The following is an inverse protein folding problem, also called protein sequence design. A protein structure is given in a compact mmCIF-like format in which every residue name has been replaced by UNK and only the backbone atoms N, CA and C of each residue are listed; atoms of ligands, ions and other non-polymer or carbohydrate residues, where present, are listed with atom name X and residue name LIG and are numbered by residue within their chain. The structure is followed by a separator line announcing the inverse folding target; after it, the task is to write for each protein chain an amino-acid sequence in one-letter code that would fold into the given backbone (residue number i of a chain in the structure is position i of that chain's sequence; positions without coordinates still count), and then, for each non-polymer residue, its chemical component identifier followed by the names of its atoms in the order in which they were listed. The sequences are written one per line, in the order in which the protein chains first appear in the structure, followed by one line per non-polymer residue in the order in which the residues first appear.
data_IF_080345964122
#
_entry.id   IF_080345964122
#
_cell.length_a   1.000
_cell.length_b   1.000
_cell.length_c   1.000
_cell.angle_alpha   90.00
_cell.angle_beta   90.00
_cell.angle_gamma   90.00
#
_symmetry.space_group_name_H-M   'P 1'
#
loop_
_entity.id
_entity.type
_entity.pdbx_description
1 polymer ?
#
# COMPACT_ATOMS: atom_id res chain seq x y z
N UNK A 1 45.89 51.37 8.12
CA UNK A 1 44.58 50.13 8.42
C UNK A 1 44.09 49.37 7.35
N UNK A 2 45.01 48.40 7.03
CA UNK A 2 45.30 46.86 8.02
C UNK A 2 44.47 46.18 8.85
N UNK A 3 43.76 45.69 8.06
CA UNK A 3 43.72 44.27 8.36
C UNK A 3 42.54 43.57 9.08
N UNK A 4 42.32 42.84 9.14
CA UNK A 4 41.25 41.39 9.51
C UNK A 4 40.18 41.04 10.10
N UNK A 5 39.39 39.85 10.19
CA UNK A 5 38.16 39.04 11.00
C UNK A 5 37.75 38.64 9.68
N UNK A 6 36.88 37.65 8.96
CA UNK A 6 37.42 36.34 9.57
C UNK A 6 36.94 35.81 8.64
N UNK A 7 38.32 34.80 7.99
CA UNK A 7 37.20 33.62 6.99
C UNK A 7 36.90 32.50 7.81
N UNK A 8 35.82 32.46 8.06
CA UNK A 8 35.03 31.44 8.03
C UNK A 8 34.70 30.67 6.63
N UNK A 9 35.27 29.83 6.08
CA UNK A 9 35.46 29.11 5.44
C UNK A 9 34.47 27.83 6.37
N UNK A 10 32.98 27.77 6.40
CA UNK A 10 32.30 27.14 7.19
C UNK A 10 31.99 26.24 5.55
N UNK A 11 32.68 25.09 5.65
CA UNK A 11 32.24 23.66 5.02
C UNK A 11 30.70 23.19 5.47
N UNK A 12 29.81 24.18 5.46
CA UNK A 12 28.67 23.97 5.81
C UNK A 12 28.18 23.31 4.61
N UNK A 13 27.50 21.89 4.98
CA UNK A 13 26.60 21.38 4.38
C UNK A 13 25.41 22.07 3.62
N UNK A 14 25.79 22.10 2.09
CA UNK A 14 24.94 23.12 1.41
C UNK A 14 23.25 21.86 1.11
N UNK A 15 22.51 22.40 1.94
CA UNK A 15 21.17 21.62 2.38
C UNK A 15 20.51 22.17 1.14
N UNK A 16 19.83 21.28 0.19
CA UNK A 16 19.01 21.47 -0.60
C UNK A 16 17.80 22.80 -0.28
N UNK A 17 17.77 23.74 -1.20
CA UNK A 17 16.63 25.20 -0.59
C UNK A 17 15.44 24.58 -0.80
N UNK A 18 14.69 23.59 -0.24
CA UNK A 18 13.62 23.93 -0.44
C UNK A 18 12.59 25.20 -0.95
N UNK A 19 11.93 25.04 -2.36
CA UNK A 19 11.53 25.65 -2.85
C UNK A 19 10.21 25.71 -2.82
N UNK A 20 9.47 26.93 -2.74
CA UNK A 20 7.77 27.25 -2.64
C UNK A 20 7.01 26.40 -3.90
N UNK A 21 7.35 26.33 -5.04
CA UNK A 21 6.68 25.73 -5.57
C UNK A 21 6.96 23.89 -5.51
N UNK A 22 7.63 23.45 -5.15
CA UNK A 22 7.78 21.78 -4.35
C UNK A 22 6.79 22.20 -3.60
N UNK A 23 6.46 22.62 -2.22
CA UNK A 23 5.52 23.08 -1.12
C UNK A 23 4.53 22.66 -2.44
N UNK A 24 3.95 23.46 -2.94
CA UNK A 24 2.71 23.98 -4.39
C UNK A 24 2.35 22.74 -4.52
N UNK A 25 3.77 22.22 -5.28
CA UNK A 25 3.15 20.30 -6.20
C UNK A 25 2.60 19.48 -4.98
N UNK A 26 3.00 19.30 -3.82
CA UNK A 26 2.30 18.41 -2.39
C UNK A 26 1.06 18.56 -2.42
N UNK A 27 0.65 20.08 -2.86
CA UNK A 27 -0.68 20.12 -2.68
C UNK A 27 -1.79 19.26 -2.88
N UNK A 28 -3.27 19.05 -2.04
CA UNK A 28 -3.98 17.41 -2.59
C UNK A 28 -5.29 18.57 -3.33
N UNK A 29 -4.84 17.85 -4.47
CA UNK A 29 -6.55 17.80 -5.46
C UNK A 29 -7.11 16.48 -5.67
N UNK A 30 -8.16 16.83 -6.20
CA UNK A 30 -9.19 16.11 -6.57
C UNK A 30 -9.18 15.80 -7.99
N UNK A 31 -9.41 14.74 -8.69
CA UNK A 31 -8.98 14.27 -9.89
C UNK A 31 -10.35 13.03 -10.03
N UNK A 32 -11.33 13.24 -11.12
CA UNK A 32 -11.84 12.10 -11.23
C UNK A 32 -11.18 11.43 -12.18
N UNK A 33 -11.39 9.89 -12.60
CA UNK A 33 -11.15 8.96 -13.29
C UNK A 33 -11.90 8.19 -13.86
N UNK A 34 -12.47 7.39 -14.99
CA UNK A 34 -13.31 6.35 -15.11
C UNK A 34 -12.04 5.30 -15.36
N UNK A 35 -12.21 4.70 -14.23
CA UNK A 35 -11.72 3.08 -14.10
C UNK A 35 -12.70 1.80 -14.47
N UNK A 36 -11.88 0.86 -14.21
CA UNK A 36 -12.42 -0.73 -14.13
C UNK A 36 -12.51 -0.57 -12.82
N UNK A 37 -13.57 -1.40 -12.03
CA UNK A 37 -14.05 -1.75 -10.78
C UNK A 37 -12.22 -2.96 -10.28
N UNK A 38 -11.93 -3.40 -10.79
CA UNK A 38 -10.42 -4.21 -10.66
C UNK A 38 -9.07 -3.14 -10.08
N UNK A 39 -9.33 -2.20 -11.07
CA UNK A 39 -8.45 -0.91 -10.76
C UNK A 39 -8.52 -0.16 -9.43
N UNK A 40 -9.74 -0.12 -9.22
CA UNK A 40 -9.70 0.87 -7.90
C UNK A 40 -9.92 0.02 -6.58
N UNK A 41 -10.41 -1.46 -6.94
CA UNK A 41 -9.85 -2.38 -5.68
C UNK A 41 -8.27 -2.98 -5.45
N UNK A 42 -7.54 -3.27 -6.63
CA UNK A 42 -5.88 -2.87 -6.29
C UNK A 42 -5.46 -2.15 -5.44
N UNK A 43 -6.03 -0.72 -6.05
CA UNK A 43 -5.33 0.25 -5.27
C UNK A 43 -5.47 0.59 -3.73
N UNK A 44 -7.29 -0.03 -3.45
CA UNK A 44 -7.58 -0.01 -2.25
C UNK A 44 -6.70 -1.08 -1.25
N UNK A 45 -6.61 -2.14 -2.31
CA UNK A 45 -5.96 -3.29 -1.28
C UNK A 45 -4.65 -2.74 -1.27
N UNK A 46 -4.31 -2.58 -2.10
CA UNK A 46 -2.05 -2.00 -2.01
C UNK A 46 -2.31 -1.10 -0.88
N UNK A 47 -3.00 -0.10 -0.78
CA UNK A 47 -2.92 0.69 0.31
C UNK A 47 -3.30 -0.15 1.88
N UNK A 48 -4.01 -0.31 1.73
CA UNK A 48 -4.46 -1.25 2.75
C UNK A 48 -3.47 -1.93 3.18
N UNK A 49 -2.61 -2.49 2.59
CA UNK A 49 -1.98 -3.75 3.11
C UNK A 49 -0.30 -3.44 2.93
N UNK A 50 -0.13 -2.37 2.53
CA UNK A 50 1.42 -1.37 2.83
C UNK A 50 0.75 -0.66 4.04
N UNK A 51 -0.17 -0.50 4.05
CA UNK A 51 -0.26 0.49 5.42
C UNK A 51 -0.41 2.09 4.75
N UNK A 52 -0.20 2.83 3.48
CA UNK A 52 -0.09 3.90 2.98
C UNK A 52 -1.50 4.73 2.70
N UNK A 53 -2.13 5.31 2.46
CA UNK A 53 -2.71 6.39 1.98
C UNK A 53 -2.87 5.92 0.25
N UNK A 54 -4.38 5.82 0.02
CA UNK A 54 -4.33 5.56 -1.40
C UNK A 54 -3.84 6.96 -1.99
N UNK A 55 -3.82 8.30 -1.86
CA UNK A 55 -2.87 9.40 -2.20
C UNK A 55 -1.81 9.04 -2.39
N UNK A 56 -0.91 8.78 -1.17
CA UNK A 56 0.41 8.34 -1.69
C UNK A 56 0.62 7.24 -2.77
N UNK A 57 -0.25 6.24 -2.47
CA UNK A 57 0.14 5.19 -3.41
C UNK A 57 0.57 5.78 -4.69
N UNK A 58 -1.28 6.23 -4.93
CA UNK A 58 -1.16 7.15 -6.54
C UNK A 58 -0.11 7.91 -6.65
N UNK A 59 0.08 8.96 -6.20
CA UNK A 59 1.18 9.22 -6.05
C UNK A 59 2.31 9.29 -6.62
N UNK A 60 3.22 7.87 -5.38
CA UNK A 60 4.36 6.69 -6.14
C UNK A 60 4.30 6.56 -7.62
N UNK A 61 2.61 5.97 -8.16
CA UNK A 61 2.59 5.27 -9.47
C UNK A 61 2.58 5.80 -10.71
N UNK A 62 2.45 7.63 -10.25
CA UNK A 62 2.51 8.41 -11.55
C UNK A 62 3.72 9.56 -11.53
N UNK A 63 3.81 9.64 -10.41
CA UNK A 63 5.58 10.62 -10.51
C UNK A 63 6.74 10.11 -11.00
N UNK A 64 6.58 8.63 -11.89
CA UNK A 64 7.47 8.76 -11.84
C UNK A 64 7.29 8.75 -13.48
N UNK A 65 7.84 10.12 -13.87
CA UNK A 65 7.35 10.01 -15.49
C UNK A 65 8.19 9.44 -16.54
N UNK A 66 9.55 8.66 -16.30
CA UNK A 66 9.77 7.56 -16.88
C UNK A 66 9.07 6.34 -17.05
N UNK A 67 8.72 5.91 -16.18
CA UNK A 67 7.57 4.86 -16.03
C UNK A 67 6.39 5.12 -16.57
N UNK A 68 5.80 6.15 -16.94
CA UNK A 68 4.47 6.69 -17.14
C UNK A 68 4.59 7.04 -18.64
N UNK A 69 5.82 7.62 -18.98
CA UNK A 69 6.12 7.14 -20.50
C UNK A 69 6.36 6.17 -21.01
N UNK A 70 7.32 5.22 -20.68
CA UNK A 70 6.75 4.16 -21.22
C UNK A 70 5.47 3.36 -21.04
N UNK A 71 5.13 3.42 -20.39
CA UNK A 71 3.40 2.95 -20.30
C UNK A 71 2.58 3.83 -21.61
N UNK A 72 2.90 4.87 -21.70
CA UNK A 72 2.58 5.93 -22.84
C UNK A 72 2.65 5.19 -24.09
N UNK A 73 3.93 4.96 -24.40
CA UNK A 73 4.51 4.39 -25.64
C UNK A 73 3.87 3.19 -25.69
N UNK A 74 3.30 1.97 -24.63
CA UNK A 74 2.91 0.64 -24.58
C UNK A 74 0.91 1.36 -24.84
N UNK A 75 0.12 1.85 -24.90
CA UNK A 75 -0.65 2.46 -24.96
C UNK A 75 -1.06 2.83 -26.34
N UNK A 76 -0.03 3.66 -27.27
CA UNK A 76 -0.46 3.79 -28.31
C UNK A 76 -0.89 2.29 -29.35
N UNK A 77 0.00 1.39 -28.75
CA UNK A 77 0.11 -0.04 -29.92
C UNK A 77 -1.41 -0.64 -29.41
N UNK A 78 -2.11 -0.55 -28.12
CA UNK A 78 -2.71 -0.92 -27.59
C UNK A 78 -4.71 -0.79 -27.93
N UNK A 79 -5.99 -1.06 -28.28
CA UNK A 79 -6.85 -1.19 -28.02
C UNK A 79 -7.59 -1.73 -27.24
N UNK A 80 -7.69 -0.30 -26.40
CA UNK A 80 -8.46 -0.17 -24.81
C UNK A 80 -9.83 -0.63 -25.15
N UNK A 81 -10.30 -1.81 -24.02
CA UNK A 81 -11.85 -2.45 -24.29
C UNK A 81 -12.46 -1.06 -22.79
N UNK A 82 -13.59 -0.61 -23.85
CA UNK A 82 -14.42 0.24 -22.86
C UNK A 82 -15.16 -0.10 -21.38
N UNK A 83 -15.61 -1.78 -21.54
CA UNK A 83 -16.61 -2.08 -20.74
C UNK A 83 -16.09 -1.85 -19.43
N UNK A 84 -17.54 -1.98 -18.04
CA UNK A 84 -17.13 -1.50 -16.95
C UNK A 84 -16.75 -0.72 -16.13
N UNK A 85 -16.55 0.56 -16.37
CA UNK A 85 -15.70 1.29 -16.46
C UNK A 85 -16.79 2.42 -15.56
N UNK A 86 -15.95 2.73 -14.37
CA UNK A 86 -16.99 3.71 -13.31
C UNK A 86 -16.44 4.97 -12.75
N UNK A 87 -17.09 5.54 -13.01
CA UNK A 87 -16.51 7.44 -12.35
C UNK A 87 -16.24 7.19 -10.55
N UNK A 88 -14.64 7.04 -10.54
CA UNK A 88 -13.94 7.68 -8.72
C UNK A 88 -13.45 8.89 -8.82
N UNK A 89 -13.08 9.69 -8.32
CA UNK A 89 -12.73 10.64 -7.45
C UNK A 89 -11.53 10.09 -6.60
N UNK A 90 -10.38 10.49 -6.71
CA UNK A 90 -9.22 10.47 -5.88
C UNK A 90 -8.53 11.78 -5.59
N UNK A 91 -7.86 12.08 -4.50
CA UNK A 91 -7.57 12.84 -3.82
C UNK A 91 -5.61 12.06 -4.54
N UNK A 92 -5.03 13.44 -4.90
CA UNK A 92 -3.76 13.29 -5.82
C UNK A 92 -2.80 14.41 -5.76
N UNK A 93 -1.69 14.51 -5.62
CA UNK A 93 -1.18 15.77 -5.98
C UNK A 93 -0.71 16.56 -7.30
N UNK A 94 -0.93 17.86 -6.88
CA UNK A 94 -0.98 18.63 -8.11
C UNK A 94 0.14 18.33 -8.69
N UNK A 95 1.59 17.82 -8.68
CA UNK A 95 2.45 17.27 -9.21
C UNK A 95 1.71 16.27 -10.12
N UNK A 96 1.22 15.01 -9.35
CA UNK A 96 0.86 14.19 -10.50
C UNK A 96 -0.22 14.20 -11.30
N UNK A 97 -0.84 15.11 -11.26
CA UNK A 97 -2.15 15.58 -12.14
C UNK A 97 -1.17 15.93 -12.89
N UNK A 98 -0.35 17.30 -13.03
CA UNK A 98 0.33 18.04 -13.94
C UNK A 98 1.64 16.89 -14.62
N UNK A 99 1.62 15.63 -14.38
CA UNK A 99 2.56 15.09 -14.41
C UNK A 99 1.83 13.83 -15.72
N UNK A 100 0.82 13.78 -15.04
CA UNK A 100 -0.53 12.68 -15.99
C UNK A 100 -0.91 13.76 -17.38
N UNK A 101 -1.06 14.79 -16.92
CA UNK A 101 -1.83 15.48 -18.12
C UNK A 101 -0.48 15.66 -19.07
N UNK A 102 0.88 16.13 -18.46
CA UNK A 102 1.57 16.42 -19.70
C UNK A 102 2.32 14.73 -20.30
N UNK A 103 1.87 13.83 -19.89
CA UNK A 103 2.35 12.49 -20.61
C UNK A 103 0.93 12.37 -21.53
N UNK A 104 -0.16 12.61 -21.10
CA UNK A 104 -1.33 12.40 -22.20
C UNK A 104 -1.10 13.16 -22.95
N UNK A 105 -0.85 14.72 -22.94
CA UNK A 105 -0.94 15.30 -24.28
C UNK A 105 0.05 14.82 -25.40
N UNK A 106 1.62 14.75 -24.45
CA UNK A 106 2.51 14.26 -25.34
C UNK A 106 3.03 13.53 -26.01
N UNK A 107 1.68 12.05 -25.60
CA UNK A 107 1.31 10.97 -25.75
C UNK A 107 0.31 10.43 -26.74
N UNK A 108 -0.76 11.38 -26.33
CA UNK A 108 -1.85 11.08 -27.07
C UNK A 108 -2.51 10.20 -26.59
N UNK A 109 -2.23 9.73 -25.22
CA UNK A 109 -2.77 8.69 -24.61
C UNK A 109 -3.95 9.50 -23.45
N UNK A 110 -4.99 8.46 -23.00
CA UNK A 110 -6.20 8.38 -22.17
C UNK A 110 -5.41 8.89 -21.18
N UNK A 111 -5.73 9.53 -19.83
CA UNK A 111 -5.09 9.88 -18.35
C UNK A 111 -5.85 8.94 -17.75
N UNK A 112 -7.01 7.99 -18.07
CA UNK A 112 -7.73 6.90 -17.07
C UNK A 112 -7.09 5.76 -17.52
N UNK A 113 -6.44 5.71 -18.79
CA UNK A 113 -5.62 4.33 -19.68
C UNK A 113 -4.00 4.76 -18.61
N UNK A 114 -3.57 5.26 -18.72
CA UNK A 114 -2.00 6.03 -18.23
C UNK A 114 -2.30 5.49 -16.72
N UNK A 115 -3.40 5.61 -15.82
CA UNK A 115 -3.79 5.45 -14.95
C UNK A 115 -3.69 3.86 -14.09
N UNK A 116 -4.96 2.79 -15.09
CA UNK A 116 -5.37 1.89 -15.35
C UNK A 116 -3.86 0.74 -15.63
N UNK A 117 -2.80 0.98 -16.43
CA UNK A 117 -1.69 0.36 -16.87
C UNK A 117 -1.00 0.40 -15.67
N UNK A 118 -0.75 1.93 -14.86
CA UNK A 118 0.30 1.91 -13.50
C UNK A 118 -0.01 0.92 -12.68
N UNK A 119 -1.49 1.04 -12.56
CA UNK A 119 -2.08 0.16 -11.37
C UNK A 119 -2.02 -1.68 -11.52
N UNK A 120 -1.79 -1.52 -12.98
CA UNK A 120 -1.67 -3.41 -13.30
C UNK A 120 -0.61 -3.93 -12.66
N UNK A 121 0.77 -2.86 -12.71
CA UNK A 121 2.22 -3.28 -12.42
C UNK A 121 1.80 -3.46 -10.69
N UNK A 122 1.39 -2.87 -10.21
CA UNK A 122 0.86 -4.01 -8.73
C UNK A 122 0.38 -5.46 -8.48
N UNK A 123 0.33 -5.99 -9.44
CA UNK A 123 -0.26 -7.03 -10.04
C UNK A 123 0.60 -8.11 -9.45
N UNK A 124 1.93 -8.33 -9.38
CA UNK A 124 2.96 -9.13 -8.58
C UNK A 124 3.07 -8.81 -7.22
N UNK A 125 2.96 -7.65 -6.52
CA UNK A 125 2.63 -7.23 -5.25
C UNK A 125 1.70 -7.98 -4.75
N UNK A 126 0.16 -7.78 -4.83
CA UNK A 126 -0.62 -8.90 -4.82
C UNK A 126 -0.52 -9.64 -4.54
N UNK A 127 0.00 -10.44 -5.81
CA UNK A 127 -0.21 -11.98 -6.04
C UNK A 127 0.96 -12.56 -4.61
N UNK A 128 2.30 -11.55 -4.22
CA UNK A 128 3.17 -11.90 -3.29
C UNK A 128 2.18 -11.37 -1.94
N UNK A 129 1.65 -10.10 -1.42
CA UNK A 129 1.30 -10.48 -0.37
C UNK A 129 0.04 -11.36 -0.12
N UNK A 130 -1.00 -11.86 -1.28
CA UNK A 130 -2.06 -12.97 -0.75
C UNK A 130 -1.19 -14.41 -0.60
N UNK A 131 -0.15 -14.12 -0.79
CA UNK A 131 0.73 -16.04 -0.55
C UNK A 131 1.16 -15.46 0.90
N UNK A 132 1.76 -14.18 1.27
CA UNK A 132 1.90 -14.23 2.80
C UNK A 132 0.37 -14.07 3.86
N UNK A 133 -0.02 -13.44 2.93
CA UNK A 133 -1.44 -13.37 3.71
C UNK A 133 -1.90 -14.69 3.99
N UNK A 134 -2.03 -15.83 3.55
CA UNK A 134 -2.23 -17.36 3.47
C UNK A 134 -1.50 -17.77 4.13
N UNK A 135 -0.41 -17.81 4.19
CA UNK A 135 0.62 -18.10 5.30
C UNK A 135 0.76 -17.61 6.86
N UNK A 136 -0.01 -16.42 6.84
CA UNK A 136 -0.44 -15.80 8.52
C UNK A 136 -1.15 -16.85 8.84
N UNK A 137 -2.16 -16.83 8.03
CA UNK A 137 -3.51 -17.44 8.62
C UNK A 137 -3.39 -18.83 9.43
N UNK A 138 -2.02 -19.45 8.62
CA UNK A 138 -1.72 -20.83 8.65
C UNK A 138 -0.93 -20.62 10.17
N UNK A 139 -0.32 -19.67 10.55
CA UNK A 139 0.62 -19.28 11.36
C UNK A 139 -0.64 -18.99 12.82
N UNK A 140 -1.62 -18.16 12.35
CA UNK A 140 -2.79 -17.45 13.47
C UNK A 140 -3.25 -18.93 13.68
N UNK A 141 -3.61 -19.75 13.36
CA UNK A 141 -4.04 -21.55 13.81
C UNK A 141 -3.19 -21.77 14.50
N UNK A 142 -1.70 -22.18 14.66
CA UNK A 142 -0.78 -22.60 14.97
C UNK A 142 -0.57 -21.66 16.44
N UNK A 143 -0.62 -20.35 16.76
CA UNK A 143 -0.56 -19.63 17.83
C UNK A 143 -1.80 -20.42 18.57
N UNK A 144 -3.02 -19.73 17.92
CA UNK A 144 -4.72 -20.39 18.75
C UNK A 144 -3.85 -21.75 19.58
N UNK A 145 -3.62 -22.90 18.90
CA UNK A 145 -3.37 -23.92 19.64
C UNK A 145 -2.64 -23.98 20.45
N UNK A 146 -1.25 -23.01 20.40
CA UNK A 146 -0.30 -22.76 21.91
C UNK A 146 -0.47 -22.00 23.09
N UNK A 147 -1.63 -20.93 22.25
CA UNK A 147 -2.66 -20.51 23.53
C UNK A 147 -3.44 -21.48 24.40
N UNK A 148 -4.72 -22.33 23.79
CA UNK A 148 -5.08 -23.25 24.26
C UNK A 148 -3.96 -24.25 25.52
N UNK A 149 -2.76 -24.63 24.76
CA UNK A 149 -2.02 -25.45 25.47
C UNK A 149 -1.65 -24.51 26.81
N UNK A 150 -1.12 -23.06 26.90
CA UNK A 150 -1.18 -22.39 27.67
C UNK A 150 -2.11 -22.34 29.01
N UNK A 151 -3.43 -21.88 28.74
CA UNK A 151 -4.92 -21.65 29.09
C UNK A 151 -4.82 -23.31 30.08
N UNK A 152 -4.64 -24.13 29.33
CA UNK A 152 -4.57 -25.69 30.37
C UNK A 152 -2.99 -26.07 31.30
N UNK A 153 -2.43 -25.28 30.91
CA UNK A 153 -1.07 -25.48 31.66
C UNK A 153 -1.71 -24.46 32.84
N UNK A 154 -2.16 -22.92 32.98
CA UNK A 154 -2.35 -22.17 33.74
C UNK A 154 -3.68 -23.14 34.92
N UNK A 155 -5.06 -23.96 33.73
CA UNK A 155 -6.02 -24.84 34.68
C UNK A 155 -5.23 -25.57 35.68
N UNK A 156 -4.39 -26.04 34.86
CA UNK A 156 -3.90 -27.08 36.12
C UNK A 156 -3.30 -26.66 37.64
N UNK A 157 -2.38 -25.62 36.92
CA UNK A 157 -1.57 -25.16 38.07
C UNK A 157 -2.36 -24.38 39.07
N UNK A 158 -3.47 -23.81 38.83
CA UNK A 158 -4.60 -23.29 39.65
C UNK A 158 -5.30 -24.73 40.39
N UNK A 159 -5.46 -25.89 39.49
CA UNK A 159 -6.08 -26.88 40.70
C UNK A 159 -4.83 -27.64 41.15
N UNK A 160 -3.49 -27.46 41.07
CA UNK A 160 -2.99 -27.86 42.16
C UNK A 160 -2.52 -27.01 43.40
N UNK A 161 -1.73 -25.40 43.41
CA UNK A 161 -1.37 -24.50 44.26
C UNK A 161 -2.82 -24.05 44.43
N UNK A 162 -4.10 -23.83 43.90
CA UNK A 162 -5.13 -22.18 44.39
C UNK A 162 -4.17 -21.59 43.46
N UNK A 163 -5.80 -20.76 42.95
CA UNK A 163 -5.57 -19.50 42.71
C UNK A 163 -5.19 -18.50 42.87
N UNK A 164 -4.82 -18.18 44.25
CA UNK A 164 -4.06 -17.10 44.58
C UNK A 164 -2.73 -17.08 44.97
N UNK A 165 -1.88 -18.57 44.99
CA UNK A 165 -0.52 -19.06 44.55
C UNK A 165 0.05 -17.57 43.35
N UNK A 166 1.21 -17.74 43.84
CA UNK A 166 2.12 -16.72 43.31
C UNK A 166 2.39 -17.11 41.88
N UNK A 167 3.10 -18.90 41.35
CA UNK A 167 2.86 -18.94 40.24
C UNK A 167 1.88 -18.98 39.30
N UNK A 168 0.22 -18.97 40.01
CA UNK A 168 -0.86 -18.75 39.07
C UNK A 168 -0.77 -18.02 38.83
N UNK A 169 -0.72 -16.69 39.46
CA UNK A 169 -1.10 -14.94 38.89
C UNK A 169 0.25 -14.73 37.93
N UNK A 170 1.30 -14.98 38.20
CA UNK A 170 2.32 -15.03 37.40
C UNK A 170 2.10 -15.89 36.14
N UNK A 171 1.54 -16.65 36.09
CA UNK A 171 1.09 -17.61 34.65
C UNK A 171 -0.39 -16.73 33.89
N UNK A 172 -1.54 -16.19 34.80
CA UNK A 172 -2.41 -15.62 34.74
C UNK A 172 -1.83 -14.68 33.63
N UNK A 173 -0.90 -13.58 34.88
CA UNK A 173 -0.44 -12.13 33.74
C UNK A 173 0.14 -12.39 32.18
N UNK A 174 0.69 -13.75 32.28
CA UNK A 174 1.67 -14.20 30.73
C UNK A 174 0.41 -14.45 29.92
N UNK A 175 -0.40 -15.02 30.20
CA UNK A 175 -1.58 -15.53 29.47
C UNK A 175 -2.75 -14.54 29.09
N UNK A 176 -2.87 -13.44 30.19
CA UNK A 176 -3.57 -12.07 29.47
C UNK A 176 -2.62 -11.26 28.36
N UNK A 177 -1.27 -11.26 28.76
CA UNK A 177 -0.62 -10.97 27.41
C UNK A 177 -0.29 -10.86 26.34
N UNK A 178 -0.65 -13.12 26.34
CA UNK A 178 -0.81 -13.62 25.43
C UNK A 178 -1.95 -13.35 24.27
N UNK A 179 -3.44 -13.68 24.77
CA UNK A 179 -4.80 -13.28 24.78
C UNK A 179 -4.60 -11.54 23.61
N UNK A 180 -4.18 -10.81 24.62
CA UNK A 180 -3.99 -9.69 23.90
C UNK A 180 -3.09 -9.39 22.66
N UNK A 181 -2.17 -10.16 22.53
CA UNK A 181 -1.12 -10.12 21.45
C UNK A 181 -1.85 -11.00 20.17
N UNK A 182 -2.60 -12.50 20.93
CA UNK A 182 -3.10 -13.17 19.22
C UNK A 182 -4.45 -12.17 19.12
N UNK A 183 -5.38 -11.19 19.61
CA UNK A 183 -6.14 -10.53 19.01
C UNK A 183 -5.48 -9.54 18.52
N UNK A 184 -4.87 -8.85 18.27
CA UNK A 184 -4.47 -7.96 17.74
C UNK A 184 -3.81 -8.98 16.31
N UNK A 185 -3.15 -9.73 16.30
CA UNK A 185 -2.76 -10.51 15.33
C UNK A 185 -3.79 -11.03 14.65
N UNK A 186 -5.06 -11.57 14.74
CA UNK A 186 -6.03 -11.83 14.05
C UNK A 186 -6.75 -10.84 13.71
N UNK A 187 -6.91 -9.89 14.44
CA UNK A 187 -7.51 -8.01 13.62
C UNK A 187 -7.17 -7.88 12.65
N UNK A 188 -5.32 -8.06 12.64
CA UNK A 188 -4.55 -7.80 11.39
C UNK A 188 -4.87 -8.43 10.11
N UNK A 189 -4.82 -9.74 10.57
CA UNK A 189 -4.87 -10.50 9.45
C UNK A 189 -6.62 -10.74 9.07
N UNK A 190 -7.62 -10.36 9.74
CA UNK A 190 -9.02 -10.05 9.24
C UNK A 190 -9.15 -8.85 8.24
N UNK A 191 -8.60 -7.56 8.97
CA UNK A 191 -8.49 -6.54 7.84
C UNK A 191 -7.46 -7.19 6.62
N UNK A 192 -6.84 -8.10 6.41
CA UNK A 192 -6.40 -7.91 5.29
C UNK A 192 -7.17 -8.86 3.96
N UNK A 193 -8.10 -9.51 4.92
CA UNK A 193 -8.78 -10.82 3.85
C UNK A 193 -9.34 -10.11 1.98
N UNK A 194 -9.50 -8.93 2.54
CA UNK A 194 -9.97 -8.66 1.00
C UNK A 194 -8.52 -8.63 -0.14
N UNK A 195 -7.98 -9.12 0.28
CA UNK A 195 -6.75 -9.27 -1.11
C UNK A 195 -7.30 -10.82 -1.73
N UNK A 196 -7.89 -11.82 -0.72
CA UNK A 196 -8.49 -13.20 -0.97
C UNK A 196 -9.63 -13.02 -2.01
N UNK A 197 -9.92 -12.20 -2.03
CA UNK A 197 -10.87 -11.71 -2.99
C UNK A 197 -11.32 -11.33 -4.65
N UNK A 198 -9.89 -10.77 -4.54
CA UNK A 198 -9.58 -9.83 -5.47
C UNK A 198 -9.37 -11.04 -7.31
N UNK A 199 -9.75 -10.73 -8.00
CA UNK A 199 -9.48 -11.84 -9.15
C UNK A 199 -8.36 -10.72 -10.04
N UNK A 200 -7.32 -11.39 -10.75
CA UNK A 200 -6.52 -10.42 -11.38
C UNK A 200 -6.95 -10.00 -12.71
N UNK A 201 -7.57 -11.11 -13.48
CA UNK A 201 -8.81 -11.06 -14.20
C UNK A 201 -9.59 -9.75 -14.47
N UNK A 202 -9.94 -8.83 -13.36
CA UNK A 202 -10.60 -7.70 -13.47
C UNK A 202 -9.72 -6.76 -13.65
N UNK A 203 -8.59 -6.69 -13.99
CA UNK A 203 -7.55 -6.00 -14.60
C UNK A 203 -7.19 -6.15 -15.48
N UNK A 204 -7.17 -7.81 -16.08
CA UNK A 204 -6.43 -7.96 -17.26
C UNK A 204 -7.28 -7.96 -18.56
N UNK A 205 -8.64 -7.73 -18.26
CA UNK A 205 -9.64 -7.54 -19.10
C UNK A 205 -9.72 -5.59 -20.26
N UNK A 206 -8.40 -5.20 -19.54
CA UNK A 206 -8.21 -3.81 -20.11
C UNK A 206 -7.64 -3.63 -21.56
N UNK A 207 -6.87 -4.78 -22.04
CA UNK A 207 -5.78 -4.74 -23.50
C UNK A 207 -6.68 -6.05 -24.02
N UNK A 208 -6.56 -5.90 -25.29
CA UNK A 208 -6.59 -6.79 -26.31
C UNK A 208 -5.30 -6.42 -27.42
N UNK A 209 -4.32 -7.56 -26.92
CA UNK A 209 -3.65 -7.69 -28.28
C UNK A 209 -4.05 -7.88 -29.20
N UNK A 210 -4.11 -7.47 -31.06
CA UNK A 210 -3.95 -7.66 -31.65
C UNK A 210 -2.64 -8.79 -32.10
N UNK A 211 -2.72 -9.56 -32.12
CA UNK A 211 -1.54 -10.48 -32.70
C UNK A 211 -1.83 -10.69 -34.31
N UNK A 212 -1.17 -9.62 -35.26
CA UNK A 212 -1.21 -9.78 -37.00
C UNK A 212 -0.31 -10.98 -37.05
#
# INVERSE_FOLDING_TARGET
MNQNDDNEQTNGISLPKAFTSDLRGRQSVRATFKLSEGCIEAISIVAAHLGIKQKSLFDHLVEDARSLTSIAREIQNIKLTQQGRIQKTFVISRRSLLSLENVSKNFNAPRDALVELSVQRLLPIIAKEREKHGKRKIMLNEIAKHLKEGEKILSNAKGIFGAEDTICQKLESVMTVYENAYHHIASFIEKGKIIEEFQPEDLERILIITED
#
